data_IF_727365714029
#
_entry.id   IF_727365714029
#
_cell.length_a   1.000
_cell.length_b   1.000
_cell.length_c   1.000
_cell.angle_alpha   90.00
_cell.angle_beta   90.00
_cell.angle_gamma   90.00
#
_symmetry.space_group_name_H-M   'P 1'
#
loop_
_entity.id
_entity.type
_entity.pdbx_description
1 polymer ?
#
# COMPACT_ATOMS: atom_id res chain seq x y z
N UNK A 1 35.68 40.58 -42.38
CA UNK A 1 35.06 41.12 -41.24
C UNK A 1 34.29 39.82 -40.48
N UNK A 2 34.47 40.16 -39.37
CA UNK A 2 34.09 39.43 -38.00
C UNK A 2 33.18 38.11 -38.16
N UNK A 3 34.28 37.43 -37.35
CA UNK A 3 33.10 35.95 -37.12
C UNK A 3 32.73 36.33 -35.76
N UNK A 4 31.15 36.46 -35.66
CA UNK A 4 30.34 36.83 -34.50
C UNK A 4 30.63 35.63 -33.40
N UNK A 5 31.18 35.99 -32.30
CA UNK A 5 31.59 35.02 -31.26
C UNK A 5 29.48 35.03 -30.43
N UNK A 6 29.26 33.81 -30.81
CA UNK A 6 27.90 33.83 -29.90
C UNK A 6 28.29 33.42 -28.54
N UNK A 7 28.47 34.17 -27.90
CA UNK A 7 28.45 34.15 -26.22
C UNK A 7 27.01 33.34 -25.70
N UNK A 8 27.32 32.16 -25.50
CA UNK A 8 26.69 31.21 -24.44
C UNK A 8 26.46 31.66 -23.44
N UNK A 9 25.54 32.14 -23.20
CA UNK A 9 25.29 32.80 -21.39
C UNK A 9 25.58 31.71 -20.91
N UNK A 10 26.13 31.80 -19.41
CA UNK A 10 26.76 30.68 -18.78
C UNK A 10 24.75 30.62 -18.23
N UNK A 11 24.86 29.35 -18.44
CA UNK A 11 23.72 28.10 -17.91
C UNK A 11 24.00 28.26 -16.68
N UNK A 12 23.01 28.21 -15.26
CA UNK A 12 23.10 27.94 -14.22
C UNK A 12 23.98 27.11 -13.65
N UNK A 13 24.74 26.74 -13.02
CA UNK A 13 25.35 25.39 -12.71
C UNK A 13 24.63 24.93 -11.65
N UNK A 14 23.50 23.78 -12.50
CA UNK A 14 22.58 23.32 -11.85
C UNK A 14 23.48 22.11 -10.52
N UNK A 15 23.42 22.08 -9.42
CA UNK A 15 24.23 20.94 -8.31
C UNK A 15 23.41 20.29 -8.45
N UNK A 16 23.68 19.06 -9.21
CA UNK A 16 22.76 17.85 -9.12
C UNK A 16 23.66 16.98 -8.06
N UNK A 17 23.00 16.51 -6.69
CA UNK A 17 23.62 16.01 -5.80
C UNK A 17 22.81 14.96 -5.31
N UNK A 18 22.57 14.18 -6.86
CA UNK A 18 22.21 12.94 -7.08
C UNK A 18 23.24 11.71 -7.20
N UNK A 19 23.55 11.05 -6.91
CA UNK A 19 24.64 10.19 -7.29
C UNK A 19 24.42 9.55 -8.65
N UNK A 20 25.71 9.49 -9.68
CA UNK A 20 25.89 9.33 -10.61
C UNK A 20 25.76 7.82 -10.85
N UNK A 21 26.60 6.89 -9.49
CA UNK A 21 26.66 5.72 -9.67
C UNK A 21 25.73 4.91 -8.80
N UNK A 22 25.60 3.60 -9.54
CA UNK A 22 24.33 2.51 -8.40
C UNK A 22 24.43 1.78 -7.60
N UNK A 23 26.07 2.59 -7.18
CA UNK A 23 26.06 2.34 -5.34
C UNK A 23 25.43 3.04 -4.43
N UNK A 24 25.12 2.01 -3.49
CA UNK A 24 24.36 2.28 -2.52
C UNK A 24 25.04 3.40 -1.30
N UNK A 25 24.98 4.59 -0.92
CA UNK A 25 25.51 5.46 -0.33
C UNK A 25 25.19 5.31 0.97
N UNK A 26 26.09 5.81 1.73
CA UNK A 26 25.92 5.84 2.96
C UNK A 26 24.75 6.85 3.68
N UNK A 27 24.45 7.48 2.85
CA UNK A 27 23.23 8.64 3.29
C UNK A 27 22.27 7.36 2.74
N UNK A 28 21.78 6.66 1.99
CA UNK A 28 20.64 5.86 1.49
C UNK A 28 20.18 5.16 2.75
N UNK A 29 21.78 4.46 3.15
CA UNK A 29 21.48 3.62 4.62
C UNK A 29 20.99 4.34 5.36
N UNK A 30 21.87 5.31 6.30
CA UNK A 30 21.11 5.78 7.48
C UNK A 30 19.96 6.16 7.10
N UNK A 31 19.30 6.78 5.59
CA UNK A 31 17.78 7.02 6.08
C UNK A 31 17.10 5.71 5.56
N UNK A 32 17.27 5.18 5.56
CA UNK A 32 16.41 3.65 5.23
C UNK A 32 16.43 3.11 6.49
N UNK A 33 17.57 2.86 7.07
CA UNK A 33 17.44 2.70 9.12
C UNK A 33 16.38 3.54 9.80
N UNK A 34 16.48 5.20 9.79
CA UNK A 34 15.69 6.08 10.26
C UNK A 34 14.27 5.66 9.48
N UNK A 35 13.98 5.84 8.51
CA UNK A 35 12.43 5.88 8.33
C UNK A 35 12.11 4.62 8.40
N UNK A 36 12.53 3.11 8.51
CA UNK A 36 11.64 2.23 9.12
C UNK A 36 11.17 2.70 10.76
N UNK A 37 12.32 3.10 11.55
CA UNK A 37 12.54 3.53 12.90
C UNK A 37 10.91 4.49 12.92
N UNK A 38 10.69 5.52 12.24
CA UNK A 38 10.01 6.76 12.32
C UNK A 38 8.37 5.77 11.86
N UNK A 39 8.80 4.84 10.48
CA UNK A 39 7.39 4.39 10.27
C UNK A 39 6.39 3.29 11.45
N UNK A 40 7.42 2.33 12.25
CA UNK A 40 7.52 1.37 13.24
C UNK A 40 6.59 1.99 14.82
N UNK A 41 7.10 3.61 14.96
CA UNK A 41 6.67 4.45 16.00
C UNK A 41 5.33 5.39 15.28
N UNK A 42 5.27 5.10 14.07
CA UNK A 42 3.83 6.08 13.58
C UNK A 42 2.60 5.01 13.65
N UNK A 43 2.85 4.05 13.57
CA UNK A 43 1.52 2.67 13.40
C UNK A 43 0.96 3.13 15.14
N UNK A 44 -0.33 2.96 14.50
CA UNK A 44 -1.65 3.11 15.47
C UNK A 44 -2.35 1.78 15.61
N UNK A 45 -1.82 1.39 17.08
CA UNK A 45 -2.90 0.31 17.24
C UNK A 45 -4.00 0.78 17.88
N UNK A 46 -5.42 0.37 17.27
CA UNK A 46 -6.94 0.91 17.55
C UNK A 46 -7.64 -0.37 18.12
N UNK A 47 -6.91 -1.65 17.93
CA UNK A 47 -7.65 -2.78 18.98
C UNK A 47 -6.88 -3.92 19.34
N UNK A 48 -7.03 -4.28 19.81
CA UNK A 48 -5.64 -5.77 20.26
C UNK A 48 -7.10 -7.01 21.56
N UNK A 49 -7.52 -8.01 21.16
CA UNK A 49 -8.08 -9.03 22.21
C UNK A 49 -6.88 -9.61 22.12
N UNK A 50 -5.86 -9.65 23.07
CA UNK A 50 -4.55 -10.47 22.94
C UNK A 50 -4.04 -11.17 21.74
N UNK A 51 -4.80 -10.57 20.51
CA UNK A 51 -3.65 -11.53 19.42
C UNK A 51 -2.44 -11.01 19.08
N UNK A 52 -1.99 -9.53 19.36
CA UNK A 52 -0.81 -9.05 19.20
C UNK A 52 0.23 -9.00 20.61
N UNK A 53 1.45 -9.09 20.76
CA UNK A 53 2.16 -9.12 19.38
C UNK A 53 1.76 -10.58 18.54
N UNK A 54 2.51 -10.84 17.22
CA UNK A 54 2.42 -12.10 16.63
C UNK A 54 3.76 -12.21 16.56
N UNK A 55 3.74 -13.65 17.19
CA UNK A 55 5.09 -14.32 17.13
C UNK A 55 5.45 -14.93 16.05
N UNK A 56 6.36 -14.08 14.95
CA UNK A 56 6.33 -14.57 13.74
C UNK A 56 7.43 -15.57 13.28
N UNK A 57 7.81 -16.37 14.25
CA UNK A 57 8.80 -17.81 14.21
C UNK A 57 7.70 -18.60 13.73
N UNK A 58 7.92 -19.33 12.42
CA UNK A 58 7.41 -20.13 11.95
C UNK A 58 5.89 -19.95 12.06
N UNK A 59 5.06 -19.25 12.20
CA UNK A 59 3.84 -18.40 12.05
C UNK A 59 3.26 -19.11 10.75
N UNK A 60 1.90 -19.68 10.40
CA UNK A 60 1.71 -19.66 8.98
C UNK A 60 0.55 -18.27 9.38
N UNK A 61 0.17 -17.88 8.33
CA UNK A 61 -0.58 -16.61 7.71
C UNK A 61 -1.12 -17.04 6.96
N UNK A 62 -2.74 -16.68 6.67
CA UNK A 62 -3.48 -16.60 5.86
C UNK A 62 -3.25 -15.11 5.62
N UNK A 63 -2.69 -14.48 4.27
CA UNK A 63 -2.65 -12.97 3.91
C UNK A 63 -3.05 -12.35 2.82
N UNK A 64 -4.33 -12.09 2.94
CA UNK A 64 -5.29 -11.16 1.92
C UNK A 64 -5.32 -9.51 1.75
N UNK A 65 -6.27 -9.54 0.78
CA UNK A 65 -6.36 -7.64 0.50
C UNK A 65 -5.55 -7.48 -0.37
N UNK A 66 -6.34 -6.04 -0.91
CA UNK A 66 -5.43 -5.10 -2.58
C UNK A 66 -3.79 -4.46 -1.46
N UNK A 67 -3.87 -4.61 -0.19
CA UNK A 67 -2.32 -4.00 0.00
C UNK A 67 -1.44 -4.82 0.50
N UNK A 68 -1.62 -6.08 0.36
CA UNK A 68 -0.68 -7.49 0.69
C UNK A 68 0.52 -7.16 0.22
N UNK A 69 0.81 -7.15 -1.10
CA UNK A 69 1.42 -6.69 -2.29
C UNK A 69 1.72 -5.77 -2.85
N UNK A 70 0.61 -4.60 -3.15
CA UNK A 70 0.20 -3.26 -3.60
C UNK A 70 0.65 -2.37 -2.57
N UNK A 71 1.35 -2.77 -1.06
CA UNK A 71 1.36 -1.37 -0.19
C UNK A 71 1.83 -0.21 -0.71
N UNK A 72 0.61 1.04 -0.11
CA UNK A 72 0.89 2.30 -0.47
C UNK A 72 1.98 2.68 0.19
N UNK A 73 3.01 3.22 -0.16
CA UNK A 73 4.38 3.94 1.02
C UNK A 73 4.10 5.87 0.48
N UNK A 74 2.62 6.01 -0.14
CA UNK A 74 3.01 7.56 -0.38
C UNK A 74 1.41 7.74 -0.93
N UNK A 75 0.95 8.85 -1.05
CA UNK A 75 0.41 9.90 -2.02
C UNK A 75 1.16 9.37 -3.24
N UNK A 76 0.15 9.87 -4.49
CA UNK A 76 0.16 10.09 -5.62
C UNK A 76 0.29 11.76 -5.94
N UNK A 77 1.30 12.14 -6.92
CA UNK A 77 1.59 13.88 -7.77
C UNK A 77 2.83 14.01 -7.26
N UNK A 78 3.20 15.72 -6.76
CA UNK A 78 4.73 15.94 -6.60
C UNK A 78 5.26 15.61 -5.57
N UNK A 79 4.60 14.78 -4.03
CA UNK A 79 4.90 13.97 -3.14
C UNK A 79 5.75 12.76 -3.61
N UNK A 80 5.24 12.04 -4.93
CA UNK A 80 5.81 10.67 -5.32
C UNK A 80 7.02 10.79 -4.69
N UNK A 81 7.64 9.44 -4.64
CA UNK A 81 9.27 9.14 -4.58
C UNK A 81 9.51 8.26 -5.28
N UNK A 82 10.50 8.13 -6.05
CA UNK A 82 10.80 7.03 -6.93
C UNK A 82 11.97 6.56 -5.86
N UNK A 83 11.56 5.43 -5.63
CA UNK A 83 12.35 4.10 -4.71
C UNK A 83 13.01 3.22 -5.04
N UNK A 84 14.45 2.82 -4.76
CA UNK A 84 16.14 2.35 -5.24
C UNK A 84 14.71 0.79 -4.69
N UNK A 85 14.16 0.89 -3.82
CA UNK A 85 13.37 -0.90 -3.00
C UNK A 85 12.43 -0.43 -2.38
N UNK A 86 11.65 -1.44 -2.85
CA UNK A 86 10.27 -1.46 -2.00
C UNK A 86 10.00 -2.85 -1.30
N UNK A 87 9.77 -2.41 0.20
CA UNK A 87 9.21 -3.67 1.29
C UNK A 87 8.04 -4.15 1.31
N UNK A 88 7.31 -4.84 0.51
CA UNK A 88 5.39 -5.05 0.83
C UNK A 88 4.91 -6.11 1.74
N UNK A 89 4.03 -5.75 2.41
CA UNK A 89 3.88 -6.39 4.01
C UNK A 89 3.94 -8.06 3.88
N UNK A 90 3.79 -8.74 2.47
CA UNK A 90 4.20 -10.16 2.55
C UNK A 90 5.65 -10.31 2.76
N UNK A 91 6.30 -9.64 1.75
CA UNK A 91 7.75 -9.65 1.78
C UNK A 91 8.36 -9.43 3.29
N UNK A 92 8.09 -8.02 4.02
CA UNK A 92 8.18 -7.77 5.35
C UNK A 92 7.67 -9.07 6.27
N UNK A 93 6.34 -9.97 6.44
CA UNK A 93 6.64 -10.72 7.17
C UNK A 93 6.93 -12.08 6.86
N UNK A 94 7.44 -12.13 5.37
CA UNK A 94 8.41 -13.53 5.48
C UNK A 94 9.71 -13.09 5.63
N UNK A 95 10.03 -11.97 5.59
CA UNK A 95 11.70 -11.17 6.36
C UNK A 95 11.67 -11.43 7.79
N UNK A 96 10.23 -11.67 8.43
CA UNK A 96 10.29 -11.81 10.10
C UNK A 96 10.14 -13.29 10.26
N UNK A 97 10.17 -13.95 9.42
CA UNK A 97 9.95 -15.44 9.70
C UNK A 97 8.53 -16.63 9.47
N UNK A 98 7.60 -15.10 8.60
CA UNK A 98 6.01 -15.90 8.96
C UNK A 98 5.88 -16.80 7.98
N UNK A 99 5.34 -17.87 7.44
CA UNK A 99 4.82 -18.54 6.27
C UNK A 99 3.45 -18.23 5.35
N UNK A 100 3.59 -17.47 4.59
CA UNK A 100 2.57 -17.22 3.77
C UNK A 100 1.95 -18.07 3.41
N UNK A 101 0.78 -18.96 3.60
CA UNK A 101 -0.23 -19.73 2.94
C UNK A 101 -1.46 -19.57 1.73
N UNK A 102 -1.48 -18.22 1.67
CA UNK A 102 -2.60 -17.85 0.58
C UNK A 102 -2.13 -17.65 -0.23
N UNK A 103 -0.56 -17.52 -0.76
CA UNK A 103 -0.14 -17.44 -2.25
C UNK A 103 -1.16 -17.50 -3.31
N UNK A 104 -2.02 -18.50 -3.67
CA UNK A 104 -2.87 -18.57 -4.77
C UNK A 104 -3.66 -17.28 -5.10
N UNK A 105 -4.15 -17.19 -3.90
CA UNK A 105 -5.41 -15.90 -3.59
C UNK A 105 -4.36 -14.41 -4.37
N UNK A 106 -3.40 -14.20 -3.74
CA UNK A 106 -2.27 -13.06 -3.76
C UNK A 106 -2.00 -13.30 -5.20
N UNK A 107 -1.78 -14.36 -5.73
CA UNK A 107 -1.60 -14.90 -7.30
C UNK A 107 -2.50 -13.83 -8.27
N UNK A 108 -3.97 -14.76 -8.19
CA UNK A 108 -5.21 -14.11 -9.00
C UNK A 108 -5.48 -12.38 -8.92
N UNK A 109 -5.02 -11.72 -7.13
CA UNK A 109 -4.93 -10.30 -7.02
C UNK A 109 -4.36 -10.07 -7.69
N UNK A 110 -2.93 -10.14 -7.99
CA UNK A 110 -1.96 -9.61 -8.56
C UNK A 110 -2.70 -9.81 -10.37
N UNK A 111 -2.54 -10.99 -10.85
CA UNK A 111 -3.46 -10.89 -12.13
C UNK A 111 -4.80 -9.92 -12.54
N UNK A 112 -5.21 -9.34 -11.69
CA UNK A 112 -6.03 -8.63 -12.11
C UNK A 112 -5.46 -7.28 -11.83
N UNK A 113 -4.73 -6.97 -11.01
CA UNK A 113 -4.39 -6.08 -10.62
C UNK A 113 -3.02 -5.78 -12.14
N UNK A 114 -2.77 -6.55 -12.41
CA UNK A 114 -1.57 -6.08 -13.53
C UNK A 114 -2.63 -6.14 -15.08
N UNK A 115 -3.56 -6.82 -15.03
CA UNK A 115 -4.32 -6.40 -16.25
C UNK A 115 -5.22 -5.34 -15.93
N UNK A 116 -5.86 -4.92 -15.03
CA UNK A 116 -6.50 -3.32 -14.76
C UNK A 116 -5.41 -2.11 -15.10
N UNK A 117 -4.31 -1.96 -14.19
CA UNK A 117 -3.11 -1.25 -14.44
C UNK A 117 -2.77 -1.03 -16.14
N UNK A 118 -3.13 -2.35 -17.13
CA UNK A 118 -1.85 -2.26 -18.14
C UNK A 118 -3.03 -1.43 -18.93
N UNK A 119 -4.30 -1.65 -18.83
CA UNK A 119 -5.88 -1.02 -19.23
C UNK A 119 -5.33 0.57 -18.94
N UNK A 120 -5.59 0.97 -17.83
CA UNK A 120 -5.59 2.29 -17.60
C UNK A 120 -4.49 2.77 -18.13
N UNK A 121 -3.26 2.57 -18.09
CA UNK A 121 -1.84 3.26 -18.67
C UNK A 121 -2.49 3.73 -20.25
N UNK A 122 -3.02 2.18 -20.57
CA UNK A 122 -3.57 2.33 -22.47
C UNK A 122 -4.55 3.30 -23.00
N UNK A 123 -5.36 3.61 -22.09
CA UNK A 123 -6.69 4.05 -21.87
C UNK A 123 -5.87 6.21 -21.74
N UNK A 124 -5.29 5.66 -20.94
CA UNK A 124 -4.11 7.42 -20.57
C UNK A 124 -3.44 8.04 -21.96
N UNK A 125 -2.66 7.04 -22.45
CA UNK A 125 -2.23 7.61 -23.56
C UNK A 125 -2.69 7.28 -24.45
N UNK A 126 -3.88 7.14 -24.54
CA UNK A 126 -5.00 7.20 -25.99
C UNK A 126 -5.77 7.90 -26.22
N UNK A 127 -5.62 8.70 -24.76
CA UNK A 127 -6.41 10.48 -24.45
C UNK A 127 -5.34 11.29 -24.64
N UNK A 128 -4.05 11.23 -24.18
CA UNK A 128 -2.85 12.14 -24.40
C UNK A 128 -2.47 12.13 -26.02
N UNK A 129 -3.46 11.52 -26.98
CA UNK A 129 -3.17 11.98 -28.08
C UNK A 129 -3.62 13.17 -28.78
N UNK A 130 -4.57 13.85 -27.72
CA UNK A 130 -5.25 14.77 -27.92
C UNK A 130 -5.16 15.99 -26.96
N UNK A 131 -3.82 16.45 -27.17
CA UNK A 131 -3.57 17.34 -26.27
C UNK A 131 -4.10 18.71 -25.81
N UNK A 132 -4.77 18.67 -25.02
CA UNK A 132 -5.72 19.85 -24.12
C UNK A 132 -4.98 19.94 -22.64
N UNK A 133 -5.08 21.73 -22.00
CA UNK A 133 -4.99 21.52 -20.83
C UNK A 133 -6.04 21.24 -19.94
N UNK A 134 -7.50 20.82 -20.42
CA UNK A 134 -8.20 20.16 -20.00
C UNK A 134 -8.38 18.58 -19.84
N UNK A 135 -7.78 18.16 -20.83
CA UNK A 135 -7.15 16.65 -20.49
C UNK A 135 -6.16 15.87 -19.93
N UNK A 136 -4.88 17.24 -19.52
CA UNK A 136 -4.33 17.43 -18.85
C UNK A 136 -3.99 17.40 -17.24
N UNK A 137 -5.25 18.08 -16.72
CA UNK A 137 -5.65 18.34 -15.67
C UNK A 137 -6.57 16.91 -15.76
N UNK A 138 -7.66 16.20 -16.37
CA UNK A 138 -8.29 15.29 -16.14
C UNK A 138 -7.25 13.67 -16.01
N UNK A 139 -6.11 14.36 -16.07
CA UNK A 139 -5.17 12.74 -16.00
C UNK A 139 -4.63 12.81 -14.73
N UNK A 140 -4.62 14.08 -14.20
CA UNK A 140 -3.62 14.41 -12.69
C UNK A 140 -4.48 14.09 -12.06
N UNK A 141 -5.53 14.33 -11.98
CA UNK A 141 -6.68 13.93 -11.13
C UNK A 141 -7.45 12.48 -11.18
N UNK A 142 -7.23 11.48 -12.44
CA UNK A 142 -7.49 10.52 -12.55
C UNK A 142 -6.31 9.93 -12.07
N UNK A 143 -6.87 9.21 -10.73
CA UNK A 143 -5.62 8.14 -10.16
C UNK A 143 -6.21 6.44 -10.72
N UNK A 144 -5.23 5.56 -10.72
CA UNK A 144 -5.45 4.13 -10.91
C UNK A 144 -6.22 3.78 -9.78
N UNK A 145 -7.29 2.91 -9.71
CA UNK A 145 -8.23 2.64 -8.45
C UNK A 145 -7.93 1.11 -8.37
N UNK A 146 -7.07 0.87 -7.18
CA UNK A 146 -6.60 -0.47 -6.96
C UNK A 146 -8.15 -1.45 -7.16
N UNK A 147 -7.75 -2.53 -7.34
CA UNK A 147 -8.95 -3.44 -7.68
C UNK A 147 -8.94 -3.71 -6.02
N UNK A 148 -10.05 -4.70 -5.74
CA UNK A 148 -10.13 -5.04 -3.94
C UNK A 148 -9.79 -6.55 -4.08
N UNK A 149 -9.81 -7.21 -5.27
CA UNK A 149 -9.72 -8.50 -5.04
C UNK A 149 -10.75 -9.15 -5.71
N UNK A 150 -10.90 -10.52 -5.69
CA UNK A 150 -12.25 -11.59 -5.32
C UNK A 150 -12.68 -11.83 -4.51
N UNK A 151 -13.43 -12.28 -4.04
CA UNK A 151 -14.20 -12.96 -3.07
C UNK A 151 -13.19 -14.38 -2.64
N UNK A 152 -12.71 -14.42 -1.28
CA UNK A 152 -12.53 -15.33 -0.42
C UNK A 152 -13.43 -16.44 -0.70
N UNK A 153 -12.68 -17.76 -0.95
CA UNK A 153 -13.65 -18.69 -1.37
C UNK A 153 -13.14 -19.98 -0.19
N UNK A 154 -14.55 -21.02 0.01
CA UNK A 154 -14.10 -21.81 1.20
C UNK A 154 -12.85 -22.66 0.87
N UNK A 155 -12.58 -22.76 -0.22
CA UNK A 155 -11.58 -23.56 -0.79
C UNK A 155 -10.24 -22.79 -0.45
N UNK A 156 -10.00 -21.35 -0.08
CA UNK A 156 -9.06 -21.00 0.14
C UNK A 156 -8.71 -21.09 1.42
N UNK A 157 -10.05 -21.07 2.52
CA UNK A 157 -9.56 -21.60 3.98
C UNK A 157 -9.45 -22.63 4.33
N UNK A 158 -9.86 -23.44 3.46
CA UNK A 158 -9.58 -25.05 3.34
C UNK A 158 -7.79 -25.36 3.60
N UNK A 159 -7.44 -24.78 2.42
CA UNK A 159 -6.19 -24.93 1.82
C UNK A 159 -5.16 -24.11 2.23
N UNK A 160 -5.63 -23.07 3.05
CA UNK A 160 -4.79 -21.84 3.77
C UNK A 160 -4.35 -22.73 5.39
N UNK A 161 -4.67 -23.86 6.37
CA UNK A 161 -4.01 -24.76 6.84
C UNK A 161 -3.42 -23.94 7.91
N UNK A 162 -3.99 -23.04 8.48
CA UNK A 162 -3.76 -22.12 9.59
C UNK A 162 -4.97 -21.18 10.26
N UNK A 163 -4.72 -21.04 11.45
CA UNK A 163 -5.76 -19.72 12.32
C UNK A 163 -5.41 -18.44 12.75
N UNK A 164 -4.67 -17.92 11.89
CA UNK A 164 -4.37 -16.69 11.75
C UNK A 164 -4.95 -16.25 10.61
N UNK A 165 -4.96 -14.85 10.02
CA UNK A 165 -5.55 -14.35 9.02
C UNK A 165 -5.28 -12.78 9.20
N UNK A 166 -4.48 -12.47 8.02
CA UNK A 166 -4.11 -10.74 8.10
C UNK A 166 -4.66 -10.58 6.67
N UNK A 167 -5.92 -9.77 7.12
CA UNK A 167 -6.24 -8.61 5.90
C UNK A 167 -5.99 -7.19 5.91
N UNK A 168 -5.56 -6.53 4.73
CA UNK A 168 -4.53 -5.78 4.51
C UNK A 168 -5.56 -4.61 2.98
N UNK A 169 -6.03 -3.32 4.10
CA UNK A 169 -7.32 -2.44 3.36
C UNK A 169 -5.83 -1.52 2.66
N UNK A 170 -5.66 -1.63 1.43
CA UNK A 170 -5.48 0.04 1.17
C UNK A 170 -6.33 0.69 0.54
N UNK A 171 -5.63 2.14 0.37
CA UNK A 171 -6.48 2.96 -0.27
C UNK A 171 -5.09 4.13 -1.05
N UNK A 172 -5.00 4.53 -2.11
CA UNK A 172 -4.65 5.71 -3.37
C UNK A 172 -5.23 6.66 -2.99
N UNK A 173 -4.26 7.99 -2.69
CA UNK A 173 -5.04 9.13 -3.09
C UNK A 173 -3.70 10.20 -3.21
N UNK A 174 -4.29 11.80 -3.78
CA UNK A 174 -2.93 12.32 -4.67
C UNK A 174 -3.57 13.40 -5.13
N UNK A 175 -3.18 13.90 -5.58
CA UNK A 175 -3.35 15.35 -6.69
C UNK A 175 -4.50 15.53 -7.49
N UNK A 176 -5.20 16.93 -7.32
CA UNK A 176 -6.04 16.66 -8.43
C UNK A 176 -7.70 16.52 -7.80
N UNK A 177 -7.24 15.57 -7.08
CA UNK A 177 -8.74 14.83 -6.88
C UNK A 177 -9.25 14.60 -5.56
N UNK A 178 -10.25 15.42 -4.53
CA UNK A 178 -10.66 14.92 -3.29
C UNK A 178 -11.27 13.26 -3.56
N UNK A 179 -11.27 12.62 -1.95
CA UNK A 179 -11.59 11.72 -1.62
C UNK A 179 -13.24 11.91 -1.15
N UNK A 180 -14.37 11.04 -1.71
CA UNK A 180 -15.61 10.77 -1.76
C UNK A 180 -16.11 10.05 -0.61
N UNK A 181 -16.99 9.87 -0.09
CA UNK A 181 -18.14 8.70 0.77
C UNK A 181 -18.62 8.40 0.32
N UNK A 182 -18.50 7.61 -0.86
CA UNK A 182 -18.32 6.20 -1.40
C UNK A 182 -18.05 5.30 -1.12
N UNK A 183 -18.52 4.04 -1.30
CA UNK A 183 -17.83 2.68 -1.57
C UNK A 183 -16.35 2.25 -2.49
N UNK A 184 -15.47 1.26 -1.65
CA UNK A 184 -14.41 1.60 -2.11
C UNK A 184 -13.05 2.70 -2.12
N UNK A 185 -14.08 3.51 -1.72
CA UNK A 185 -13.24 4.70 -0.92
C UNK A 185 -13.06 5.53 0.17
N UNK A 186 -13.73 6.28 0.95
CA UNK A 186 -13.89 6.19 2.37
C UNK A 186 -14.75 4.93 2.99
N UNK A 187 -15.65 4.41 2.14
CA UNK A 187 -16.04 3.37 2.74
C UNK A 187 -15.59 2.20 2.52
N UNK A 188 -15.82 0.85 2.64
CA UNK A 188 -15.59 -0.41 2.16
C UNK A 188 -16.22 -1.26 0.72
N UNK A 189 -15.49 -1.02 -0.03
CA UNK A 189 -16.03 -2.09 -1.07
C UNK A 189 -16.85 -3.20 -0.65
N UNK A 190 -18.18 -3.55 -1.14
CA UNK A 190 -19.09 -4.89 -0.60
C UNK A 190 -18.32 -6.42 -0.41
N UNK A 191 -17.03 -6.15 -1.76
CA UNK A 191 -16.29 -7.50 -1.53
C UNK A 191 -14.69 -7.19 -0.18
N UNK A 192 -14.48 -6.10 0.24
CA UNK A 192 -13.59 -6.12 0.86
C UNK A 192 -14.29 -6.60 2.60
N UNK A 193 -15.57 -5.65 2.22
CA UNK A 193 -16.39 -6.51 3.69
C UNK A 193 -16.50 -7.81 4.00
N UNK A 194 -17.11 -8.26 2.76
CA UNK A 194 -17.57 -9.96 2.40
C UNK A 194 -16.28 -10.67 3.11
N UNK A 195 -14.99 -10.20 2.57
CA UNK A 195 -13.86 -11.17 2.59
C UNK A 195 -13.44 -11.15 4.40
N UNK A 196 -13.38 -9.60 4.94
CA UNK A 196 -13.30 -8.95 6.08
C UNK A 196 -14.43 -10.47 6.85
N UNK A 197 -15.12 -10.09 6.66
CA UNK A 197 -16.19 -10.96 7.21
C UNK A 197 -15.91 -12.60 7.38
N UNK A 198 -15.27 -13.17 6.04
CA UNK A 198 -14.68 -14.38 5.93
C UNK A 198 -14.02 -15.07 6.31
N UNK A 199 -13.19 -14.20 6.85
CA UNK A 199 -11.63 -14.17 7.52
C UNK A 199 -12.07 -14.71 9.39
N UNK A 200 -13.06 -13.40 9.72
CA UNK A 200 -13.56 -13.42 10.87
C UNK A 200 -13.77 -14.10 11.36
N UNK A 201 -14.88 -15.51 10.78
CA UNK A 201 -15.35 -16.26 10.94
C UNK A 201 -14.69 -17.71 10.48
N UNK A 202 -13.89 -17.67 9.65
CA UNK A 202 -12.89 -19.08 9.15
C UNK A 202 -11.54 -19.28 9.78
N UNK A 203 -11.13 -17.79 10.31
CA UNK A 203 -9.90 -18.21 11.30
C UNK A 203 -10.14 -18.01 12.52
N UNK A 204 -11.42 -18.68 13.14
CA UNK A 204 -11.56 -18.79 15.07
C UNK A 204 -10.73 -19.76 15.28
N UNK A 205 -10.13 -19.22 16.41
CA UNK A 205 -9.58 -19.68 17.68
C UNK A 205 -10.54 -20.28 18.19
N UNK A 206 -10.34 -21.36 18.22
CA UNK A 206 -11.37 -22.53 18.82
C UNK A 206 -11.24 -22.18 20.54
N UNK A 207 -12.09 -21.90 21.16
CA UNK A 207 -11.63 -21.34 22.40
C UNK A 207 -11.77 -22.55 23.45
N UNK A 208 -10.50 -23.65 23.85
CA UNK A 208 -10.77 -24.96 23.84
C UNK A 208 -9.18 -25.31 25.01
N UNK A 209 -8.10 -24.58 24.38
CA UNK A 209 -6.82 -25.15 24.93
C UNK A 209 -5.60 -23.62 25.62
N UNK A 210 -5.56 -23.52 26.98
CA UNK A 210 -5.12 -22.45 27.88
C UNK A 210 -3.43 -22.74 27.35
N UNK A 211 -3.29 -23.84 26.44
CA UNK A 211 -1.51 -23.84 25.94
C UNK A 211 -1.22 -23.04 25.09
N UNK A 212 -2.01 -22.49 24.21
CA UNK A 212 -1.47 -21.95 22.43
C UNK A 212 -2.34 -21.18 22.66
N UNK A 213 -1.51 -19.54 23.04
CA UNK A 213 -2.13 -18.40 22.32
C UNK A 213 -0.72 -17.97 21.56
N UNK A 214 -1.70 -18.23 20.13
CA UNK A 214 -0.88 -17.51 18.86
C UNK A 214 -2.09 -17.53 17.59
N UNK A 215 -2.32 -16.36 17.43
CA UNK A 215 -2.93 -15.66 16.45
C UNK A 215 -4.51 -15.72 16.80
N UNK A 216 -5.10 -14.47 16.30
CA UNK A 216 -6.35 -14.00 16.09
C UNK A 216 -6.70 -13.32 14.85
N UNK A 217 -8.00 -12.86 14.77
CA UNK A 217 -7.47 -12.00 13.82
C UNK A 217 -7.99 -10.67 13.60
N UNK A 218 -6.76 -9.86 12.72
CA UNK A 218 -6.30 -8.38 12.53
C UNK A 218 -6.98 -8.04 11.42
N UNK A 219 -7.30 -6.91 11.21
CA UNK A 219 -7.56 -5.82 10.18
C UNK A 219 -6.43 -4.64 10.33
N UNK A 220 -5.57 -5.05 9.58
CA UNK A 220 -3.98 -4.16 9.46
C UNK A 220 -5.02 -2.83 8.88
N UNK A 221 -5.34 -1.71 9.11
CA UNK A 221 -5.57 -0.41 8.24
C UNK A 221 -4.37 0.35 8.59
N UNK A 222 -3.44 0.42 7.30
CA UNK A 222 -2.26 1.55 7.21
C UNK A 222 -2.73 2.79 6.33
N UNK A 223 -2.97 3.64 7.29
CA UNK A 223 -3.32 4.68 6.42
C UNK A 223 -1.82 5.82 6.54
N UNK A 224 -1.98 6.15 5.26
CA UNK A 224 -0.32 6.97 4.45
C UNK A 224 -1.74 8.67 4.89
N UNK A 225 -1.52 9.40 5.75
CA UNK A 225 -1.59 10.69 5.93
C UNK A 225 -0.71 11.79 6.24
N UNK A 226 0.05 12.66 5.13
CA UNK A 226 0.72 13.56 5.78
C UNK A 226 -0.44 14.71 6.55
N UNK A 227 0.15 14.97 7.39
CA UNK A 227 -0.93 15.89 8.39
C UNK A 227 -1.27 17.34 7.97
N UNK A 228 -3.06 17.44 7.77
CA UNK A 228 -3.62 18.88 7.77
C UNK A 228 -4.22 19.18 9.40
N UNK A 229 -3.40 19.92 10.09
CA UNK A 229 -4.34 20.63 11.70
C UNK A 229 -5.77 20.47 11.58
N UNK A 230 -6.34 20.25 12.48
CA UNK A 230 -7.71 20.31 12.65
C UNK A 230 -8.38 19.86 13.67
N UNK A 231 -8.23 20.45 15.25
CA UNK A 231 -9.04 20.17 16.68
C UNK A 231 -10.36 20.03 15.85
N UNK A 232 -10.94 19.00 16.42
CA UNK A 232 -12.43 18.70 16.60
C UNK A 232 -12.79 18.34 18.19
N UNK A 233 -13.12 19.29 19.15
CA UNK A 233 -13.83 18.67 20.17
C UNK A 233 -15.46 17.98 19.88
N UNK A 234 -15.44 17.12 20.28
CA UNK A 234 -16.96 16.91 20.52
C UNK A 234 -17.56 17.76 21.14
N UNK A 235 -18.74 18.52 20.43
CA UNK A 235 -20.15 19.01 20.72
C UNK A 235 -20.99 18.06 21.31
N UNK A 236 -21.61 17.33 22.14
CA UNK A 236 -22.93 16.44 22.51
C UNK A 236 -23.80 18.10 22.74
N UNK A 237 -24.67 18.32 22.25
CA UNK A 237 -25.78 19.14 22.55
C UNK A 237 -26.70 18.86 21.25
#
# INVERSE_FOLDING_TARGET
>A
MKKDKIQLQKTKEYEIRASYTDEVSELEKKNRILAKEIAAEGIVLLENDGVLPLHTDDIKIALYGNGARRTIYGGTGSGEVNSREQVNIEDGLIGQGAVITTKPWLNRYEEVWAKGKKRYIREGRAKLKKFSTELLAELIASEYQYPYGDEITDEDLKNSNTDACIYVISRQSGEGRDRTVAEGDYKLADVELANIRKCARGYLIWKADPIRTSGGNMGIQIRGYPRSHGLWRDGKG
#
